data_IF_090942571263
#
_entry.id   IF_090942571263
#
_cell.length_a   1.000
_cell.length_b   1.000
_cell.length_c   1.000
_cell.angle_alpha   90.00
_cell.angle_beta   90.00
_cell.angle_gamma   90.00
#
_symmetry.space_group_name_H-M   'P 1'
#
loop_
_entity.id
_entity.type
_entity.pdbx_description
1 polymer ?
#
# COMPACT_ATOMS: atom_id res chain seq x y z
N UNK A 1 -22.97 -48.33 -17.84
CA UNK A 1 -22.23 -47.06 -17.82
C UNK A 1 -23.47 -46.30 -18.79
N UNK A 2 -24.02 -45.11 -17.76
CA UNK A 2 -25.40 -44.44 -17.83
C UNK A 2 -25.17 -43.76 -19.32
N UNK A 3 -25.45 -43.89 -20.72
CA UNK A 3 -24.81 -42.93 -21.50
C UNK A 3 -26.07 -41.75 -20.86
N UNK A 4 -25.59 -40.47 -20.38
CA UNK A 4 -26.21 -39.16 -20.74
C UNK A 4 -26.55 -38.78 -22.14
N UNK A 5 -27.70 -38.44 -22.90
CA UNK A 5 -27.81 -37.83 -23.88
C UNK A 5 -27.55 -36.20 -23.01
N UNK A 6 -26.65 -36.01 -23.36
CA UNK A 6 -25.99 -34.24 -23.98
C UNK A 6 -27.04 -33.19 -24.28
N UNK A 7 -27.93 -32.65 -23.97
CA UNK A 7 -28.51 -31.85 -24.61
C UNK A 7 -28.43 -30.50 -24.82
N UNK A 8 -27.48 -30.73 -25.61
CA UNK A 8 -26.13 -29.34 -26.18
C UNK A 8 -27.60 -28.08 -26.53
N UNK A 9 -27.66 -27.29 -25.93
CA UNK A 9 -28.14 -26.04 -25.64
C UNK A 9 -27.25 -25.06 -26.83
N UNK A 10 -27.80 -24.64 -27.79
CA UNK A 10 -27.27 -23.57 -28.45
C UNK A 10 -27.03 -22.13 -28.01
N UNK A 11 -26.11 -21.21 -28.75
CA UNK A 11 -25.79 -19.87 -27.92
C UNK A 11 -27.26 -18.99 -28.54
N UNK A 12 -27.43 -18.30 -27.03
CA UNK A 12 -28.55 -17.81 -27.44
C UNK A 12 -28.25 -16.52 -28.27
N UNK A 13 -26.87 -15.86 -28.37
CA UNK A 13 -26.52 -14.41 -29.48
C UNK A 13 -26.18 -15.01 -30.76
N UNK A 14 -25.39 -16.10 -30.69
CA UNK A 14 -24.93 -16.37 -31.61
C UNK A 14 -25.40 -17.05 -32.91
N UNK A 15 -26.77 -18.26 -32.23
CA UNK A 15 -26.99 -19.64 -32.91
C UNK A 15 -26.64 -20.75 -34.02
N UNK A 16 -24.78 -20.33 -33.64
CA UNK A 16 -23.89 -21.04 -34.42
C UNK A 16 -23.45 -22.27 -33.68
N UNK A 17 -23.00 -22.27 -32.64
CA UNK A 17 -22.10 -22.76 -31.61
C UNK A 17 -22.83 -23.41 -29.93
N UNK A 18 -22.32 -24.35 -29.40
CA UNK A 18 -23.18 -24.75 -28.42
C UNK A 18 -22.89 -23.99 -27.64
N UNK A 19 -23.57 -23.48 -26.74
CA UNK A 19 -23.42 -23.06 -25.25
C UNK A 19 -22.59 -23.84 -23.92
N UNK A 20 -21.86 -23.00 -23.74
CA UNK A 20 -21.06 -23.82 -22.98
C UNK A 20 -21.09 -22.88 -21.60
N UNK A 21 -21.44 -21.61 -21.28
CA UNK A 21 -21.79 -20.57 -20.27
C UNK A 21 -22.93 -20.04 -20.22
N UNK A 22 -23.39 -19.81 -18.81
CA UNK A 22 -24.46 -18.86 -18.71
C UNK A 22 -24.00 -17.28 -18.56
N UNK A 23 -24.65 -15.92 -18.83
CA UNK A 23 -24.22 -15.32 -18.35
C UNK A 23 -25.03 -14.42 -16.68
N UNK A 24 -23.74 -13.98 -16.10
CA UNK A 24 -24.50 -13.58 -14.90
C UNK A 24 -25.44 -12.74 -14.91
N UNK A 25 -25.45 -11.86 -15.65
CA UNK A 25 -26.65 -10.79 -15.91
C UNK A 25 -28.12 -11.26 -16.21
N UNK A 26 -27.95 -11.81 -17.64
CA UNK A 26 -29.46 -11.87 -18.13
C UNK A 26 -29.44 -13.46 -18.35
N UNK A 27 -28.66 -14.25 -17.65
CA UNK A 27 -29.09 -15.94 -17.55
C UNK A 27 -28.75 -16.84 -18.69
N UNK A 28 -28.96 -15.85 -20.16
CA UNK A 28 -29.17 -16.23 -21.60
C UNK A 28 -27.68 -17.60 -21.74
N UNK A 29 -28.14 -18.73 -22.46
CA UNK A 29 -27.06 -19.50 -22.67
C UNK A 29 -25.84 -19.19 -24.26
N UNK A 30 -24.32 -19.01 -23.20
CA UNK A 30 -23.78 -18.55 -24.77
C UNK A 30 -22.46 -19.19 -24.88
N UNK A 31 -21.38 -19.29 -25.78
CA UNK A 31 -20.55 -19.81 -26.66
C UNK A 31 -19.56 -18.75 -25.95
N UNK A 32 -18.23 -20.19 -25.79
CA UNK A 32 -16.88 -19.03 -25.76
C UNK A 32 -16.43 -17.69 -26.16
N UNK A 33 -17.16 -17.53 -27.60
CA UNK A 33 -16.82 -16.42 -28.28
C UNK A 33 -17.47 -15.13 -28.05
N UNK A 34 -18.85 -15.83 -27.07
CA UNK A 34 -20.03 -14.70 -26.77
C UNK A 34 -19.82 -13.97 -25.88
N UNK A 35 -18.91 -14.51 -24.54
CA UNK A 35 -18.78 -14.15 -23.33
C UNK A 35 -17.59 -12.98 -23.34
N UNK A 36 -17.56 -12.42 -21.91
CA UNK A 36 -16.48 -11.50 -21.75
C UNK A 36 -15.93 -12.68 -20.39
N UNK A 37 -14.60 -13.01 -20.74
CA UNK A 37 -13.96 -14.33 -19.86
C UNK A 37 -13.85 -13.97 -17.97
N UNK A 38 -13.50 -12.58 -18.27
CA UNK A 38 -13.26 -11.94 -16.89
C UNK A 38 -14.54 -11.83 -16.04
N UNK A 39 -15.75 -11.22 -16.77
CA UNK A 39 -16.62 -10.97 -15.94
C UNK A 39 -17.90 -12.02 -16.37
N UNK A 40 -17.62 -12.58 -17.13
CA UNK A 40 -18.64 -13.65 -16.91
C UNK A 40 -20.30 -13.19 -17.74
N UNK A 41 -19.70 -12.33 -18.69
CA UNK A 41 -21.37 -11.44 -19.26
C UNK A 41 -21.49 -12.30 -21.00
N UNK A 42 -22.66 -11.50 -20.83
CA UNK A 42 -22.50 -11.85 -22.90
C UNK A 42 -22.02 -10.42 -23.22
N UNK A 43 -21.39 -10.04 -24.73
CA UNK A 43 -21.18 -9.19 -25.02
C UNK A 43 -22.03 -8.12 -24.60
N UNK A 44 -23.63 -8.13 -25.26
CA UNK A 44 -24.40 -7.39 -25.21
C UNK A 44 -24.24 -6.34 -23.48
N UNK A 45 -24.31 -7.70 -22.80
CA UNK A 45 -24.53 -6.96 -21.01
C UNK A 45 -22.84 -6.28 -20.80
N UNK A 46 -22.02 -6.37 -21.68
CA UNK A 46 -20.85 -6.02 -21.38
C UNK A 46 -21.00 -4.48 -21.86
N UNK A 47 -21.54 -4.36 -22.73
CA UNK A 47 -21.52 -2.62 -23.50
C UNK A 47 -22.33 -2.28 -22.80
N UNK A 48 -23.16 -2.87 -22.27
CA UNK A 48 -24.33 -2.01 -21.26
C UNK A 48 -23.34 -1.19 -20.06
N UNK A 49 -22.46 -2.65 -19.42
CA UNK A 49 -21.43 -1.70 -18.37
C UNK A 49 -20.19 -1.28 -18.59
N UNK A 50 -19.52 -1.54 -20.00
CA UNK A 50 -18.96 -0.20 -20.33
C UNK A 50 -19.08 1.00 -20.78
N UNK A 51 -20.28 1.29 -20.73
CA UNK A 51 -20.72 2.73 -21.24
C UNK A 51 -21.45 3.63 -20.29
N UNK A 52 -21.31 2.54 -19.17
CA UNK A 52 -21.37 3.51 -17.60
C UNK A 52 -19.88 3.78 -17.27
N UNK A 53 -19.23 5.17 -16.93
CA UNK A 53 -18.20 5.10 -16.23
C UNK A 53 -17.70 4.66 -15.52
N UNK A 54 -16.75 3.31 -15.69
CA UNK A 54 -16.55 2.45 -15.03
C UNK A 54 -15.74 2.97 -14.13
N UNK A 55 -16.33 2.67 -12.64
CA UNK A 55 -15.88 3.00 -10.93
C UNK A 55 -15.04 1.60 -11.41
N UNK A 56 -13.70 1.43 -11.71
CA UNK A 56 -12.57 0.62 -11.49
C UNK A 56 -12.87 -0.10 -9.83
N UNK A 57 -13.34 -1.60 -10.47
CA UNK A 57 -13.46 -2.80 -9.36
C UNK A 57 -12.42 -3.30 -9.24
N UNK A 58 -11.67 -2.75 -8.19
CA UNK A 58 -10.71 -3.41 -7.35
C UNK A 58 -10.17 -4.47 -7.68
N UNK A 59 -8.96 -3.99 -8.74
CA UNK A 59 -7.75 -4.73 -8.27
C UNK A 59 -7.17 -3.84 -7.54
N UNK A 60 -6.77 -4.22 -6.43
CA UNK A 60 -6.11 -3.43 -4.95
C UNK A 60 -4.56 -3.31 -5.77
N UNK A 61 -4.55 -1.87 -6.38
CA UNK A 61 -3.41 -1.40 -7.35
C UNK A 61 -2.96 -0.46 -6.24
N UNK A 62 -2.30 -0.45 -5.37
CA UNK A 62 -2.33 0.50 -4.32
C UNK A 62 -1.69 1.78 -4.79
N UNK A 63 -2.83 2.75 -4.51
CA UNK A 63 -3.05 3.79 -5.29
C UNK A 63 -1.71 4.65 -4.65
N UNK A 64 -0.53 4.27 -4.45
CA UNK A 64 0.56 4.68 -3.63
C UNK A 64 1.36 6.20 -4.49
N UNK A 65 0.60 6.38 -5.72
CA UNK A 65 0.74 7.37 -6.85
C UNK A 65 -0.05 8.81 -6.27
N UNK A 66 -1.29 8.51 -5.46
CA UNK A 66 -2.12 10.06 -4.96
C UNK A 66 -1.72 10.11 -3.46
N UNK A 67 -1.30 9.72 -2.88
CA UNK A 67 -0.96 10.06 -1.28
C UNK A 67 -0.02 10.96 -1.21
N UNK A 68 -0.26 12.16 -0.15
CA UNK A 68 0.40 13.19 -0.45
C UNK A 68 1.55 12.38 0.21
N UNK A 69 2.73 12.91 -0.15
CA UNK A 69 4.03 12.38 0.37
C UNK A 69 4.40 13.25 1.69
N UNK A 70 3.38 14.22 2.36
CA UNK A 70 3.09 14.13 3.51
C UNK A 70 2.73 13.70 4.81
N UNK A 71 2.03 12.51 4.04
CA UNK A 71 0.87 11.96 5.01
C UNK A 71 1.85 10.78 5.09
N UNK A 72 2.27 10.02 3.82
CA UNK A 72 3.33 8.83 4.19
C UNK A 72 4.65 9.08 5.27
N UNK A 73 5.52 10.09 4.88
CA UNK A 73 6.38 11.20 6.00
C UNK A 73 5.57 11.22 7.27
N UNK A 74 4.67 11.39 7.67
CA UNK A 74 4.47 11.21 8.77
C UNK A 74 3.68 10.13 9.63
N UNK A 75 3.37 9.38 8.67
CA UNK A 75 2.90 7.75 8.85
C UNK A 75 4.30 7.29 9.72
N UNK A 76 5.46 7.64 8.55
CA UNK A 76 6.44 6.73 8.95
C UNK A 76 7.44 7.10 9.91
N UNK A 77 6.92 8.65 10.36
CA UNK A 77 7.85 9.48 11.09
C UNK A 77 6.76 9.30 12.79
N UNK A 78 5.73 8.50 12.79
CA UNK A 78 4.57 7.62 13.86
C UNK A 78 5.17 6.60 14.03
N UNK A 79 5.80 5.78 13.00
CA UNK A 79 6.37 4.17 12.93
C UNK A 79 7.49 4.19 13.79
N UNK A 80 8.43 4.97 13.60
CA UNK A 80 10.08 5.24 13.73
C UNK A 80 9.73 5.53 15.35
N UNK A 81 9.08 6.67 15.81
CA UNK A 81 8.93 7.16 16.99
C UNK A 81 8.39 5.86 18.31
N UNK A 82 7.47 5.10 17.60
CA UNK A 82 6.87 4.23 18.27
C UNK A 82 8.09 2.95 18.66
N UNK A 83 8.92 2.59 17.20
CA UNK A 83 9.84 2.02 17.22
C UNK A 83 10.85 2.16 18.33
N UNK A 84 11.48 4.02 18.45
CA UNK A 84 12.72 3.84 19.36
C UNK A 84 11.92 3.84 20.84
N UNK A 85 10.68 4.18 20.96
CA UNK A 85 9.59 4.32 22.16
C UNK A 85 10.31 2.60 22.96
N UNK A 86 9.65 1.77 22.30
CA UNK A 86 9.55 0.38 22.21
C UNK A 86 11.02 -0.14 22.88
N UNK A 87 11.90 0.14 21.90
CA UNK A 87 13.73 -0.06 22.30
C UNK A 87 13.64 0.66 23.66
N UNK A 88 13.78 1.49 23.80
CA UNK A 88 14.62 2.37 24.93
C UNK A 88 13.68 1.48 26.37
N UNK A 89 12.27 1.93 26.50
CA UNK A 89 11.41 0.92 26.98
C UNK A 89 11.82 -0.85 27.75
N UNK A 90 12.47 -1.83 26.27
CA UNK A 90 12.94 -3.01 26.41
C UNK A 90 14.56 -2.67 26.65
N UNK A 91 15.00 -1.69 26.91
CA UNK A 91 16.35 -1.08 27.06
C UNK A 91 16.04 -1.33 28.84
N UNK A 92 15.08 -0.16 29.63
CA UNK A 92 15.01 -0.07 30.71
C UNK A 92 14.15 -1.31 31.68
N UNK A 93 13.40 -2.10 30.86
CA UNK A 93 13.03 -3.37 31.38
C UNK A 93 13.77 -4.11 31.46
N UNK A 94 15.04 -4.61 30.50
CA UNK A 94 15.30 -5.73 30.92
C UNK A 94 16.86 -5.48 31.59
N UNK A 95 16.91 -4.74 32.16
CA UNK A 95 17.94 -4.46 33.37
C UNK A 95 18.96 -5.03 33.14
N UNK A 96 19.18 -4.74 31.81
CA UNK A 96 20.63 -5.31 31.26
C UNK A 96 21.83 -4.38 31.79
N UNK A 97 22.23 -4.48 32.56
CA UNK A 97 23.68 -3.74 32.89
C UNK A 97 24.65 -4.64 31.11
N UNK A 98 24.20 -4.06 30.18
CA UNK A 98 25.02 -4.40 28.91
C UNK A 98 26.30 -4.01 28.81
N UNK A 99 27.38 -4.85 29.87
CA UNK A 99 28.35 -5.63 29.40
C UNK A 99 28.75 -5.65 28.09
N UNK A 100 28.54 -5.09 27.31
CA UNK A 100 28.71 -5.99 25.86
C UNK A 100 29.76 -7.02 26.09
N UNK A 101 29.62 -8.17 26.10
CA UNK A 101 30.04 -9.09 26.35
C UNK A 101 31.01 -9.59 24.94
N UNK A 102 32.20 -9.39 24.91
CA UNK A 102 32.99 -9.90 23.34
C UNK A 102 32.73 -11.24 23.46
N UNK A 103 32.25 -10.79 22.04
CA UNK A 103 32.14 -12.26 20.82
C UNK A 103 32.29 -11.79 19.94
N UNK A 104 33.38 -12.37 18.99
CA UNK A 104 34.19 -11.64 17.97
C UNK A 104 33.06 -11.70 16.55
N UNK A 105 32.20 -10.16 15.88
CA UNK A 105 31.89 -10.36 14.50
C UNK A 105 32.21 -9.01 14.45
N UNK A 106 32.52 -8.87 12.94
CA UNK A 106 32.97 -7.52 12.26
C UNK A 106 31.84 -6.48 11.56
N UNK A 107 31.06 -5.62 12.56
CA UNK A 107 30.33 -4.78 12.58
C UNK A 107 30.20 -3.95 13.23
N UNK A 108 31.17 -2.57 13.16
CA UNK A 108 31.03 -1.33 13.96
C UNK A 108 29.40 -1.14 14.54
N UNK A 109 29.02 -1.51 15.67
CA UNK A 109 27.89 -0.68 16.25
C UNK A 109 28.68 0.23 16.96
N UNK A 110 28.47 1.36 17.17
CA UNK A 110 28.87 3.06 17.84
C UNK A 110 28.74 2.84 18.90
N UNK A 111 29.96 2.69 20.12
CA UNK A 111 30.43 2.33 21.38
C UNK A 111 29.39 3.43 21.98
N UNK A 112 28.83 2.78 22.84
CA UNK A 112 27.97 3.94 24.00
C UNK A 112 27.87 2.55 25.38
N UNK A 113 29.26 2.50 25.41
CA UNK A 113 29.47 2.00 26.99
C UNK A 113 30.52 2.82 27.72
N UNK A 114 29.77 3.30 28.76
CA UNK A 114 30.42 4.54 30.15
C UNK A 114 29.40 5.04 30.67
N UNK A 115 29.75 5.32 31.23
CA UNK A 115 28.93 6.45 32.37
C UNK A 115 28.45 7.45 31.70
N UNK A 116 28.58 7.99 30.66
CA UNK A 116 28.57 8.90 30.04
C UNK A 116 27.59 8.92 28.95
N UNK A 117 27.41 7.44 28.31
CA UNK A 117 26.62 7.09 27.49
C UNK A 117 25.33 7.31 27.21
N UNK A 118 24.66 7.48 28.52
CA UNK A 118 23.31 8.01 28.41
C UNK A 118 23.21 9.46 28.19
N UNK A 119 23.99 10.41 28.97
CA UNK A 119 23.60 11.75 28.77
C UNK A 119 24.22 12.02 27.06
N UNK A 120 25.24 11.12 26.26
CA UNK A 120 25.61 11.42 24.78
C UNK A 120 24.39 10.87 24.37
N UNK A 121 23.61 10.49 24.66
CA UNK A 121 22.66 9.20 23.32
C UNK A 121 21.36 10.65 24.18
N UNK A 122 20.96 11.27 25.04
CA UNK A 122 19.88 12.46 25.14
C UNK A 122 20.53 13.74 24.82
N UNK A 123 21.59 13.98 24.62
CA UNK A 123 22.29 14.63 23.91
C UNK A 123 21.91 14.86 21.93
N UNK A 124 22.55 13.89 21.37
CA UNK A 124 22.22 13.16 20.33
C UNK A 124 20.70 13.14 19.59
N UNK A 125 19.77 12.56 20.50
CA UNK A 125 17.91 12.60 20.74
C UNK A 125 17.83 13.94 20.51
N UNK A 126 18.24 14.70 21.42
CA UNK A 126 17.61 16.17 21.24
C UNK A 126 18.14 16.90 20.04
N UNK A 127 19.26 17.10 19.42
CA UNK A 127 20.06 17.66 18.67
C UNK A 127 19.29 16.97 17.39
N UNK A 128 19.10 15.57 17.47
CA UNK A 128 18.47 15.14 16.05
C UNK A 128 16.68 15.69 16.22
N UNK A 129 16.33 16.01 16.85
CA UNK A 129 14.59 16.10 16.94
C UNK A 129 14.80 17.77 16.46
N UNK A 130 15.61 18.56 17.05
CA UNK A 130 16.22 20.21 16.86
C UNK A 130 16.23 19.97 15.28
N UNK A 131 16.91 19.79 14.61
CA UNK A 131 17.56 19.61 13.47
C UNK A 131 16.56 18.96 12.59
N UNK A 132 15.51 18.01 12.93
CA UNK A 132 14.37 17.89 12.02
C UNK A 132 13.00 18.36 12.05
N UNK A 133 13.21 19.19 13.45
CA UNK A 133 11.97 20.26 13.37
C UNK A 133 12.53 21.29 12.76
N UNK A 134 13.56 21.67 12.42
CA UNK A 134 14.21 23.13 11.49
C UNK A 134 13.85 22.53 9.98
N UNK A 135 14.48 21.34 9.59
CA UNK A 135 13.89 20.82 8.03
C UNK A 135 12.59 20.84 7.95
N UNK A 136 11.57 19.87 9.23
CA UNK A 136 10.05 20.26 8.94
C UNK A 136 9.30 21.46 8.60
N UNK A 137 9.87 22.50 9.27
CA UNK A 137 9.54 23.61 9.08
C UNK A 137 9.89 24.55 7.91
N UNK A 138 11.49 24.47 7.70
CA UNK A 138 11.96 24.51 5.94
C UNK A 138 11.40 23.88 4.88
N UNK A 139 11.37 22.89 4.62
CA UNK A 139 10.15 22.42 3.74
C UNK A 139 8.61 23.04 3.61
N UNK A 140 7.94 23.17 4.87
CA UNK A 140 6.35 23.62 4.97
C UNK A 140 6.68 25.09 3.96
N UNK A 141 7.64 25.86 4.88
CA UNK A 141 8.17 27.02 4.44
C UNK A 141 8.41 27.02 3.00
N UNK A 142 8.90 26.56 2.35
CA UNK A 142 9.11 26.41 0.58
C UNK A 142 8.51 25.81 0.04
N UNK A 143 7.31 25.11 0.36
CA UNK A 143 6.19 24.84 -0.05
C UNK A 143 5.01 25.64 -0.01
N UNK A 144 4.67 26.65 0.75
CA UNK A 144 3.96 27.58 0.87
C UNK A 144 4.53 28.67 -0.20
N UNK A 145 5.92 28.71 -0.33
CA UNK A 145 6.34 30.27 -1.23
C UNK A 145 6.39 29.59 -2.71
N UNK A 146 5.98 28.31 -3.14
CA UNK A 146 5.69 27.59 -4.45
C UNK A 146 4.27 28.01 -4.67
N UNK A 147 3.49 28.74 -3.82
CA UNK A 147 1.91 28.86 -3.98
C UNK A 147 1.20 30.32 -3.70
N UNK A 148 2.31 31.17 -3.53
CA UNK A 148 1.63 32.52 -3.99
C UNK A 148 2.25 32.94 -5.67
N UNK A 149 0.65 32.47 -6.30
CA UNK A 149 0.84 33.65 -7.39
C UNK A 149 1.10 35.29 -7.17
N UNK A 150 1.76 35.59 -7.77
CA UNK A 150 1.85 36.67 -7.97
C UNK A 150 0.71 37.48 -8.06
N UNK A 151 -0.11 38.13 -7.86
CA UNK A 151 -1.41 38.88 -7.62
C UNK A 151 -1.07 40.08 -8.07
N UNK A 152 -0.46 40.57 -9.65
CA UNK A 152 -0.36 41.10 -10.25
C UNK A 152 -1.88 41.88 -10.24
N UNK A 153 -2.08 43.06 -9.57
CA UNK A 153 -3.05 44.10 -9.71
C UNK A 153 -2.86 45.41 -9.61
#
# INVERSE_FOLDING_TARGET
MRGGKLILKICELCGKRNARYVCQECGRLICERCIEPYLWLCLECYEKIERTPYVETEVRRWDYARIPLMKIFILGFILTFIGAIILILAALFSGLKVSFGIVFLPIPIIFGAGEQAVPLMIIAATLAIIIYVIIFILLIKRRLSKHLPIKSS
#
